data_IF_254813590416
#
_entry.id   IF_254813590416
#
_cell.length_a   1.000
_cell.length_b   1.000
_cell.length_c   1.000
_cell.angle_alpha   90.00
_cell.angle_beta   90.00
_cell.angle_gamma   90.00
#
_symmetry.space_group_name_H-M   'P 1'
#
loop_
_entity.id
_entity.type
_entity.pdbx_description
1 polymer ?
#
# COMPACT_ATOMS: atom_id res chain seq x y z
N UNK A 1 -7.19 -2.53 8.35
CA UNK A 1 -8.00 -3.52 7.72
C UNK A 1 -7.39 -3.89 6.86
N UNK A 2 -7.07 -5.23 6.28
CA UNK A 2 -6.37 -5.84 5.22
C UNK A 2 -6.89 -6.96 5.25
N UNK A 3 -7.64 -8.47 4.09
CA UNK A 3 -8.37 -9.10 3.68
C UNK A 3 -7.38 -9.80 2.82
N UNK A 4 -6.23 -10.83 2.84
CA UNK A 4 -5.25 -11.26 1.85
C UNK A 4 -6.42 -12.51 1.03
N UNK A 5 -6.33 -12.50 -0.27
CA UNK A 5 -6.88 -13.60 -1.11
C UNK A 5 -5.90 -14.98 -0.79
N UNK A 6 -6.41 -15.91 0.10
CA UNK A 6 -5.68 -16.64 0.03
C UNK A 6 -5.65 -17.99 -1.73
N UNK A 7 -4.70 -17.80 -2.48
CA UNK A 7 -4.93 -18.80 -3.59
C UNK A 7 -4.56 -20.13 -3.21
N UNK A 8 -5.34 -20.81 -3.72
CA UNK A 8 -5.20 -22.64 -2.89
C UNK A 8 -3.90 -23.38 -3.68
N UNK A 9 -2.97 -23.87 -2.61
CA UNK A 9 -1.66 -24.26 -2.95
C UNK A 9 -2.04 -25.43 -3.57
N UNK A 10 -1.36 -25.43 -5.08
CA UNK A 10 -1.82 -26.74 -5.76
C UNK A 10 -1.96 -28.23 -5.13
N UNK A 11 -2.94 -28.92 -6.10
CA UNK A 11 -2.91 -30.05 -6.23
C UNK A 11 -2.16 -31.01 -7.63
N UNK A 12 -1.14 -31.79 -7.20
CA UNK A 12 -0.76 -32.46 -8.26
C UNK A 12 -1.66 -33.78 -9.38
N UNK A 13 -1.97 -33.12 -10.41
CA UNK A 13 -2.27 -34.41 -11.44
C UNK A 13 -1.07 -34.39 -12.81
N UNK A 14 -0.60 -35.30 -12.39
CA UNK A 14 0.54 -35.62 -14.04
C UNK A 14 0.27 -37.38 -13.62
N UNK A 15 -0.91 -37.57 -15.33
CA UNK A 15 -0.81 -38.70 -15.89
C UNK A 15 0.36 -38.70 -17.13
N UNK A 16 1.65 -39.22 -17.42
CA UNK A 16 1.77 -40.29 -18.54
C UNK A 16 2.34 -39.16 -19.81
N UNK A 17 3.45 -39.45 -19.56
CA UNK A 17 4.44 -39.63 -20.78
C UNK A 17 5.58 -40.01 -20.22
N UNK A 18 6.16 -41.31 -21.52
CA UNK A 18 7.32 -42.24 -21.85
C UNK A 18 8.28 -42.13 -22.61
N UNK A 19 9.49 -41.97 -22.04
CA UNK A 19 10.29 -42.11 -23.46
C UNK A 19 11.29 -40.70 -23.84
N UNK A 20 12.03 -39.87 -22.81
CA UNK A 20 12.69 -38.97 -23.05
C UNK A 20 13.68 -38.84 -21.51
N UNK A 21 14.91 -38.96 -21.73
CA UNK A 21 15.71 -38.42 -20.75
C UNK A 21 15.40 -37.62 -19.43
N UNK A 22 14.77 -38.15 -18.10
CA UNK A 22 14.37 -37.68 -17.35
C UNK A 22 15.31 -36.23 -17.02
N UNK A 23 14.42 -35.54 -17.06
CA UNK A 23 15.46 -34.07 -16.86
C UNK A 23 15.63 -34.09 -15.48
N UNK A 24 17.00 -34.38 -14.95
CA UNK A 24 17.71 -33.79 -13.08
C UNK A 24 16.50 -32.98 -12.68
N UNK A 25 16.09 -33.35 -11.57
CA UNK A 25 15.03 -32.81 -11.07
C UNK A 25 15.58 -31.46 -10.04
N UNK A 26 17.07 -31.48 -10.26
CA UNK A 26 17.78 -30.36 -9.21
C UNK A 26 17.96 -29.43 -10.51
N UNK A 27 17.64 -29.83 -11.65
CA UNK A 27 17.39 -28.60 -12.95
C UNK A 27 16.56 -28.18 -13.33
N UNK A 28 15.18 -29.41 -13.03
CA UNK A 28 14.06 -28.83 -12.77
C UNK A 28 13.20 -27.78 -11.97
N UNK A 29 13.57 -28.60 -10.52
CA UNK A 29 13.40 -27.40 -9.30
C UNK A 29 14.08 -25.98 -8.92
N UNK A 30 14.87 -25.84 -9.94
CA UNK A 30 15.64 -24.43 -10.35
C UNK A 30 15.06 -23.78 -10.83
N UNK A 31 14.90 -24.11 -12.19
CA UNK A 31 13.53 -23.69 -13.40
C UNK A 31 12.79 -23.09 -13.06
N UNK A 32 12.35 -24.09 -12.41
CA UNK A 32 10.96 -23.53 -11.56
C UNK A 32 10.46 -22.35 -10.73
N UNK A 33 11.81 -22.71 -9.66
CA UNK A 33 11.81 -21.20 -8.58
C UNK A 33 12.04 -20.06 -9.34
N UNK A 34 13.10 -20.36 -10.20
CA UNK A 34 13.60 -19.16 -11.14
C UNK A 34 12.27 -18.41 -12.10
N UNK A 35 11.49 -19.45 -12.88
CA UNK A 35 10.11 -18.59 -13.22
C UNK A 35 9.08 -18.60 -11.95
N UNK A 36 9.03 -18.80 -11.06
CA UNK A 36 8.10 -18.34 -9.99
C UNK A 36 8.72 -17.31 -9.40
N UNK A 37 9.76 -16.63 -9.44
CA UNK A 37 10.88 -15.27 -8.93
C UNK A 37 10.48 -14.38 -10.34
N UNK A 38 10.36 -14.90 -11.36
CA UNK A 38 9.86 -13.83 -12.57
C UNK A 38 8.47 -13.84 -12.59
N UNK A 39 7.31 -14.75 -12.07
CA UNK A 39 6.42 -14.07 -11.94
C UNK A 39 5.72 -13.27 -10.92
N UNK A 40 6.42 -13.65 -9.88
CA UNK A 40 6.45 -12.53 -8.42
C UNK A 40 6.98 -11.36 -9.11
N UNK A 41 8.09 -11.04 -9.72
CA UNK A 41 8.81 -9.94 -10.04
C UNK A 41 7.56 -9.18 -11.04
N UNK A 42 7.22 -10.04 -12.02
CA UNK A 42 6.50 -8.82 -12.85
C UNK A 42 4.99 -8.67 -11.91
N UNK A 43 4.34 -9.42 -11.52
CA UNK A 43 3.43 -8.82 -11.04
C UNK A 43 3.62 -7.58 -9.93
N UNK A 44 4.81 -7.85 -8.74
CA UNK A 44 5.16 -6.48 -8.21
C UNK A 44 5.23 -5.35 -9.03
N UNK A 45 5.95 -5.13 -10.33
CA UNK A 45 6.12 -4.30 -10.84
C UNK A 45 4.57 -3.92 -11.40
N UNK A 46 3.68 -4.32 -11.69
CA UNK A 46 2.63 -3.96 -12.47
C UNK A 46 1.79 -3.48 -11.73
N UNK A 47 2.01 -3.59 -9.99
CA UNK A 47 1.08 -3.63 -8.98
C UNK A 47 1.79 -1.95 -8.67
N UNK A 48 3.23 -2.26 -9.02
CA UNK A 48 3.82 -0.49 -8.57
C UNK A 48 3.35 0.26 -9.27
N UNK A 49 3.04 0.32 -10.68
CA UNK A 49 3.03 1.07 -11.68
C UNK A 49 1.33 1.36 -11.46
N UNK A 50 0.34 0.73 -11.00
CA UNK A 50 -1.01 1.05 -10.33
C UNK A 50 -1.18 1.84 -9.59
N UNK A 51 0.13 1.28 -8.64
CA UNK A 51 -0.16 2.12 -6.90
C UNK A 51 0.21 4.09 -7.51
N UNK A 52 0.92 4.03 -8.46
CA UNK A 52 1.59 5.55 -8.18
C UNK A 52 0.18 6.46 -8.57
N UNK A 53 -0.60 6.22 -9.56
CA UNK A 53 -1.92 7.18 -9.91
C UNK A 53 -3.20 6.86 -8.89
N UNK A 54 -3.08 5.90 -8.47
CA UNK A 54 -3.66 5.54 -7.08
C UNK A 54 -3.38 6.32 -5.78
N UNK A 55 -2.45 6.73 -5.62
CA UNK A 55 -1.50 7.30 -4.18
C UNK A 55 -2.17 8.90 -4.65
N UNK A 56 -1.78 9.06 -5.88
CA UNK A 56 -1.79 10.53 -5.97
C UNK A 56 -3.46 10.86 -6.09
N UNK A 57 -4.46 9.75 -6.65
CA UNK A 57 -5.95 10.31 -6.34
C UNK A 57 -6.68 10.16 -4.77
N UNK A 58 -5.62 9.38 -4.00
CA UNK A 58 -6.21 9.07 -2.35
C UNK A 58 -5.29 10.61 -1.86
N UNK A 59 -4.52 11.37 -2.42
CA UNK A 59 -3.62 12.59 -1.51
C UNK A 59 -4.72 13.58 -2.09
N UNK A 60 -5.22 13.42 -3.15
CA UNK A 60 -6.93 14.50 -3.54
C UNK A 60 -7.87 14.26 -2.71
N UNK A 61 -7.98 13.46 -2.29
CA UNK A 61 -9.63 12.61 -1.88
C UNK A 61 -9.26 13.27 -0.21
N UNK A 62 -7.61 12.97 0.23
CA UNK A 62 -7.78 13.38 1.96
C UNK A 62 -7.54 14.88 2.29
N UNK A 63 -6.82 15.65 1.20
CA UNK A 63 -7.00 17.00 1.02
C UNK A 63 -7.48 17.76 0.09
N UNK A 64 -9.17 17.21 0.50
CA UNK A 64 -9.91 18.06 -0.64
C UNK A 64 -10.10 19.29 -0.31
N UNK A 65 -9.50 20.23 0.78
CA UNK A 65 -9.96 22.07 1.13
C UNK A 65 -9.11 22.58 0.51
N UNK A 66 -9.72 23.51 -0.21
CA UNK A 66 -8.53 24.40 -0.84
C UNK A 66 -7.19 25.02 -0.54
N UNK A 67 -7.40 25.64 1.14
CA UNK A 67 -6.07 25.45 1.57
C UNK A 67 -4.90 24.62 1.36
N UNK A 68 -5.27 23.45 0.78
CA UNK A 68 -4.13 22.42 0.90
C UNK A 68 -3.76 22.62 -0.73
N UNK A 69 -4.33 23.32 -1.82
CA UNK A 69 -3.92 23.32 -2.75
C UNK A 69 -2.30 23.78 -3.17
N UNK A 70 -1.57 24.89 -2.61
CA UNK A 70 -0.40 24.90 -2.83
C UNK A 70 0.69 24.46 -2.36
N UNK A 71 0.07 23.38 -0.75
CA UNK A 71 1.26 22.17 -1.04
C UNK A 71 0.91 20.71 -1.09
N UNK A 72 -0.25 20.62 -1.83
CA UNK A 72 -0.69 19.33 -2.31
C UNK A 72 0.61 18.30 -2.66
N UNK A 73 1.13 19.16 -3.99
CA UNK A 73 2.23 18.39 -4.57
C UNK A 73 3.25 17.79 -3.20
N UNK A 74 3.52 18.58 -2.77
CA UNK A 74 4.43 18.09 -1.13
C UNK A 74 3.83 16.97 -0.34
N UNK A 75 2.43 17.18 -0.03
CA UNK A 75 1.69 16.49 0.36
C UNK A 75 1.81 15.26 -0.17
N UNK A 76 1.69 14.74 -1.61
CA UNK A 76 1.36 13.60 -2.49
C UNK A 76 2.76 13.28 -1.91
N UNK A 77 3.94 13.63 -2.27
CA UNK A 77 5.26 12.80 -2.15
C UNK A 77 5.42 12.91 -0.98
N UNK A 78 4.76 13.23 0.21
CA UNK A 78 5.00 12.35 1.52
C UNK A 78 4.36 11.40 1.75
N UNK A 79 2.68 11.48 1.22
CA UNK A 79 1.93 10.39 1.01
C UNK A 79 2.65 9.39 0.76
N UNK A 80 3.33 9.33 -0.70
CA UNK A 80 3.79 8.61 -1.65
C UNK A 80 5.39 7.60 -0.86
N UNK A 81 6.15 8.55 -0.01
CA UNK A 81 6.83 8.23 0.82
C UNK A 81 6.50 6.98 2.21
N UNK A 82 5.05 7.90 2.63
CA UNK A 82 4.75 6.72 3.80
C UNK A 82 4.30 4.92 3.32
N UNK A 83 3.64 5.49 2.21
CA UNK A 83 3.02 4.33 1.29
C UNK A 83 4.32 3.18 1.11
N UNK A 84 5.70 3.70 0.64
CA UNK A 84 6.91 2.92 0.54
C UNK A 84 6.94 2.18 1.87
N UNK A 85 7.07 3.07 2.52
CA UNK A 85 7.52 2.83 4.41
C UNK A 85 6.53 1.94 4.64
N UNK A 86 5.35 2.06 4.69
CA UNK A 86 4.12 0.94 4.86
C UNK A 86 4.18 -0.72 4.11
N UNK A 87 4.45 -0.44 2.92
CA UNK A 87 4.54 -1.15 1.86
C UNK A 87 6.19 -2.31 2.41
N UNK A 88 7.09 -1.82 2.39
CA UNK A 88 8.58 -2.50 3.20
C UNK A 88 8.47 -2.77 4.31
N UNK A 89 7.59 -2.11 5.15
CA UNK A 89 7.34 -3.28 6.63
C UNK A 89 6.35 -4.39 6.63
N UNK A 90 5.59 -4.07 5.82
CA UNK A 90 4.39 -5.37 5.57
C UNK A 90 5.07 -6.50 4.79
N UNK A 91 5.56 -5.95 4.26
CA UNK A 91 6.58 -7.27 3.08
C UNK A 91 7.40 -8.00 3.85
N UNK A 92 8.35 -7.48 4.77
CA UNK A 92 9.16 -7.93 5.86
C UNK A 92 8.07 -8.68 7.25
N UNK A 93 6.90 -7.99 7.36
CA UNK A 93 6.56 -8.62 8.29
C UNK A 93 5.68 -9.68 8.15
N UNK A 94 4.70 -9.78 7.01
CA UNK A 94 3.53 -10.43 6.19
C UNK A 94 4.09 -11.88 6.28
N UNK A 95 3.17 -12.82 6.17
CA UNK A 95 3.31 -14.08 5.87
C UNK A 95 2.42 -14.54 4.86
N UNK A 96 1.94 -13.54 4.29
CA UNK A 96 1.37 -13.73 3.41
C UNK A 96 2.19 -13.88 1.37
N UNK A 97 2.04 -14.88 1.08
CA UNK A 97 2.62 -15.01 -0.09
C UNK A 97 2.57 -13.99 -1.54
N UNK A 98 1.62 -13.24 -1.10
CA UNK A 98 0.98 -12.03 -2.08
C UNK A 98 0.61 -10.85 -0.91
N UNK A 99 1.72 -10.22 -0.37
CA UNK A 99 1.85 -9.28 0.70
C UNK A 99 1.69 -8.03 -0.20
N UNK A 100 0.16 -7.23 -0.43
CA UNK A 100 0.02 -6.02 -1.01
C UNK A 100 -0.34 -5.42 0.21
N UNK A 101 0.60 -4.25 0.40
CA UNK A 101 -0.35 -3.15 1.87
C UNK A 101 -0.50 -1.80 1.07
N UNK A 102 -1.60 -1.73 0.47
CA UNK A 102 -2.51 -0.38 0.14
C UNK A 102 -2.89 0.22 1.28
N UNK A 103 -3.17 1.48 0.98
CA UNK A 103 -4.33 2.31 1.97
C UNK A 103 -5.93 1.47 0.79
N UNK A 104 -6.99 1.82 1.83
CA UNK A 104 -8.39 1.26 1.51
C UNK A 104 -9.08 2.36 1.24
N UNK A 105 -10.08 2.44 0.64
CA UNK A 105 -10.76 3.67 0.33
C UNK A 105 -11.52 4.33 1.50
N UNK A 106 -11.95 2.96 2.13
CA UNK A 106 -12.84 3.23 3.34
C UNK A 106 -12.14 4.02 4.61
N UNK A 107 -10.58 4.11 4.43
CA UNK A 107 -9.83 4.35 5.25
C UNK A 107 -9.80 6.34 5.38
N UNK A 108 -9.45 6.29 3.81
CA UNK A 108 -9.52 7.80 3.14
C UNK A 108 -10.39 9.01 3.86
N UNK A 109 -11.46 8.09 3.57
CA UNK A 109 -12.59 9.21 3.60
C UNK A 109 -12.62 9.61 5.56
N UNK A 110 -12.58 8.60 6.48
CA UNK A 110 -12.32 9.03 7.45
C UNK A 110 -10.66 9.98 7.87
N UNK A 111 -9.95 9.95 7.62
CA UNK A 111 -8.46 10.77 7.09
C UNK A 111 -8.83 12.14 6.27
N UNK A 112 -9.91 11.81 5.25
CA UNK A 112 -9.91 13.64 5.11
C UNK A 112 -11.01 14.39 5.90
N UNK A 113 -11.95 13.18 6.64
CA UNK A 113 -12.61 14.07 7.70
C UNK A 113 -11.65 14.76 8.56
N UNK A 114 -10.66 13.90 9.03
CA UNK A 114 -10.38 14.33 10.21
C UNK A 114 -8.98 15.89 9.37
N UNK A 115 -8.65 15.65 8.21
CA UNK A 115 -7.92 16.98 7.87
C UNK A 115 -9.03 17.57 7.64
N UNK A 116 -10.01 18.18 7.55
CA UNK A 116 -11.21 18.73 7.30
C UNK A 116 -11.35 19.38 8.48
N UNK A 117 -11.35 18.42 9.91
CA UNK A 117 -11.55 18.86 10.93
C UNK A 117 -10.61 20.42 11.43
N UNK A 118 -9.05 19.86 11.48
CA UNK A 118 -8.05 19.99 11.31
C UNK A 118 -7.87 21.63 11.03
N UNK A 119 -8.59 21.86 9.32
CA UNK A 119 -8.47 22.80 8.97
C UNK A 119 -9.44 24.04 9.71
N UNK A 120 -10.95 23.64 9.67
CA UNK A 120 -12.02 24.51 10.60
C UNK A 120 -11.54 24.52 12.25
N UNK A 121 -10.64 23.83 12.85
CA UNK A 121 -10.26 23.94 14.06
C UNK A 121 -8.87 25.42 14.07
N UNK A 122 -8.58 25.17 13.09
CA UNK A 122 -7.02 26.30 12.90
C UNK A 122 -7.96 27.74 12.25
N UNK A 123 -8.99 27.58 11.85
CA UNK A 123 -9.34 28.69 10.97
C UNK A 123 -10.34 29.31 11.88
N UNK A 124 -10.88 28.76 13.16
CA UNK A 124 -11.67 29.47 14.18
C UNK A 124 -10.47 30.18 15.13
N UNK A 125 -9.40 29.28 15.46
CA UNK A 125 -8.17 30.34 15.98
C UNK A 125 -7.30 31.06 14.89
N UNK A 126 -7.62 31.81 13.92
CA UNK A 126 -7.24 32.57 13.55
C UNK A 126 -5.53 32.21 12.97
N UNK A 127 -5.28 31.13 13.13
CA UNK A 127 -4.42 30.87 12.22
C UNK A 127 -3.90 30.38 11.04
N UNK A 128 -2.80 29.86 10.53
CA UNK A 128 -2.48 30.65 8.79
C UNK A 128 -2.30 28.65 8.12
N UNK A 129 -1.95 29.02 6.90
CA UNK A 129 -2.45 27.95 5.63
C UNK A 129 -1.14 26.87 6.50
N UNK A 130 -0.09 27.08 6.67
CA UNK A 130 0.83 26.04 7.28
C UNK A 130 0.87 25.37 8.37
N UNK A 131 0.23 26.29 9.49
CA UNK A 131 -0.37 25.85 10.36
C UNK A 131 -1.06 24.42 10.42
N UNK A 132 -2.39 24.95 9.54
CA UNK A 132 -3.39 23.65 9.51
C UNK A 132 -2.86 22.60 8.41
N UNK A 133 -1.69 22.81 7.86
CA UNK A 133 -1.45 21.29 7.34
C UNK A 133 -0.15 20.66 7.99
N UNK A 134 0.48 21.21 8.67
CA UNK A 134 0.77 20.53 9.79
C UNK A 134 0.22 19.83 10.80
N UNK A 135 -0.77 20.48 11.47
CA UNK A 135 -1.85 20.30 11.88
C UNK A 135 -2.34 19.18 11.87
N UNK A 136 -3.14 19.26 10.07
CA UNK A 136 -3.87 17.93 9.87
C UNK A 136 -2.65 16.48 9.77
N UNK A 137 -1.51 16.89 8.87
CA UNK A 137 -0.23 16.34 9.06
C UNK A 137 -0.09 15.13 10.26
N UNK A 138 0.16 15.56 11.07
CA UNK A 138 0.45 15.15 12.55
C UNK A 138 -0.98 14.01 12.77
N UNK A 139 -1.78 14.97 12.88
CA UNK A 139 -3.34 14.52 13.23
C UNK A 139 -3.49 12.86 12.68
N UNK A 140 -3.40 12.89 11.29
CA UNK A 140 -3.47 11.72 10.65
C UNK A 140 -2.28 10.69 10.48
N UNK A 141 -1.23 11.51 11.16
CA UNK A 141 0.20 10.06 11.40
C UNK A 141 -0.43 9.33 12.87
N UNK A 142 -0.87 10.16 13.90
CA UNK A 142 -1.14 10.12 15.07
C UNK A 142 -2.61 9.07 15.22
N UNK A 143 -3.54 9.25 14.26
CA UNK A 143 -5.04 8.68 13.89
C UNK A 143 -4.32 7.82 13.65
N UNK A 144 -3.32 7.42 12.29
CA UNK A 144 -3.41 5.82 11.67
C UNK A 144 -2.15 4.86 12.68
N UNK A 145 -1.06 5.58 13.51
CA UNK A 145 -0.64 4.89 14.46
C UNK A 145 -1.53 4.37 15.53
N UNK A 146 -2.32 5.04 16.13
CA UNK A 146 -3.58 4.73 17.33
C UNK A 146 -4.38 3.60 16.55
N UNK A 147 -4.90 3.72 15.25
CA UNK A 147 -5.54 2.96 15.05
C UNK A 147 -4.42 1.47 14.30
N UNK A 148 -3.23 1.62 14.17
CA UNK A 148 -2.40 0.28 14.22
C UNK A 148 -2.21 -0.11 15.60
N UNK A 149 -2.28 -0.07 16.63
CA UNK A 149 -2.20 -0.35 18.03
C UNK A 149 -3.44 -0.31 18.53
N UNK A 150 -4.21 -0.27 18.06
CA UNK A 150 -5.71 -0.89 18.11
C UNK A 150 -5.48 -2.17 17.55
N UNK A 151 -5.61 -2.30 16.80
CA UNK A 151 -5.91 -3.56 15.70
C UNK A 151 -4.28 -4.61 15.41
N UNK A 152 -3.42 -4.08 16.80
CA UNK A 152 -2.63 -5.38 16.31
C UNK A 152 -3.27 -6.00 17.96
#
# INVERSE_FOLDING_TARGET
>A
FFFGVCLPSGGAVYAGWSHGAVPDPMKMMTKAKFYSGLHATTYGVINAILCIPCLVGYAMIIFQDPIFKPFLPKLVKLLMWSSMVHQVVFTFRSSLPFAIGQVQDAGLIFLSSIATSCVVLTKEDGGNAATAVSTACISIALSTALLGVALW
#
